data_IF_837118014288
#
_entry.id   IF_837118014288
#
_cell.length_a   1.000
_cell.length_b   1.000
_cell.length_c   1.000
_cell.angle_alpha   90.00
_cell.angle_beta   90.00
_cell.angle_gamma   90.00
#
_symmetry.space_group_name_H-M   'P 1'
#
loop_
_entity.id
_entity.type
_entity.pdbx_description
1 polymer ?
#
# COMPACT_ATOMS: atom_id res chain seq x y z
N UNK A 1 -5.09 -11.12 12.23
CA UNK A 1 -3.93 -11.83 11.76
C UNK A 1 -2.64 -10.79 11.09
N UNK A 2 -1.71 -11.48 10.68
CA UNK A 2 -0.42 -11.38 10.03
C UNK A 2 -0.54 -11.73 8.87
N UNK A 3 -0.45 -11.13 7.62
CA UNK A 3 -0.33 -11.80 6.54
C UNK A 3 1.05 -10.87 5.42
N UNK A 4 1.40 -11.83 4.64
CA UNK A 4 2.97 -11.50 3.72
C UNK A 4 2.29 -11.75 2.61
N UNK A 5 2.55 -9.98 1.91
CA UNK A 5 2.45 -10.64 0.28
C UNK A 5 3.43 -10.17 -0.59
N UNK A 6 3.95 -10.63 -1.38
CA UNK A 6 4.96 -10.69 -2.09
C UNK A 6 4.54 -9.86 -3.17
N UNK A 7 5.08 -8.66 -3.83
CA UNK A 7 4.74 -7.33 -4.51
C UNK A 7 5.68 -7.79 -6.04
N UNK A 8 6.22 -9.32 -5.71
CA UNK A 8 6.74 -9.28 -7.01
C UNK A 8 6.70 -9.70 -8.15
N UNK A 9 6.46 -8.54 -9.40
CA UNK A 9 5.36 -8.68 -10.80
C UNK A 9 4.16 -8.39 -10.30
N UNK A 10 3.76 -7.90 -9.01
CA UNK A 10 2.31 -7.08 -8.75
C UNK A 10 2.14 -6.13 -9.80
N UNK A 11 0.92 -5.90 -10.65
CA UNK A 11 0.83 -4.55 -10.55
C UNK A 11 0.32 -3.72 -9.58
N UNK A 12 0.74 -2.22 -9.15
CA UNK A 12 0.59 -1.47 -8.35
C UNK A 12 -0.87 -1.05 -7.81
N UNK A 13 -1.65 -0.75 -8.97
CA UNK A 13 -3.08 -0.42 -8.81
C UNK A 13 -3.72 -1.58 -8.22
N UNK A 14 -3.87 -2.81 -8.88
CA UNK A 14 -4.75 -4.04 -8.86
C UNK A 14 -3.99 -4.17 -7.47
N UNK A 15 -2.83 -4.31 -6.75
CA UNK A 15 -2.40 -4.97 -5.72
C UNK A 15 -2.96 -4.52 -4.72
N UNK A 16 -2.82 -3.30 -4.82
CA UNK A 16 -2.99 -1.69 -3.53
C UNK A 16 -4.52 -2.09 -3.19
N UNK A 17 -5.17 -2.12 -4.47
CA UNK A 17 -6.96 -2.46 -4.59
C UNK A 17 -6.96 -3.72 -3.16
N UNK A 18 -6.71 -5.04 -3.20
CA UNK A 18 -7.00 -5.93 -2.54
C UNK A 18 -5.84 -5.70 -0.99
N UNK A 19 -4.48 -4.96 -0.86
CA UNK A 19 -4.21 -4.64 -0.03
C UNK A 19 -5.21 -3.74 1.28
N UNK A 20 -5.52 -3.02 0.88
CA UNK A 20 -6.59 -1.89 1.39
C UNK A 20 -7.93 -2.55 1.85
N UNK A 21 -8.33 -4.02 0.97
CA UNK A 21 -9.64 -4.70 1.21
C UNK A 21 -9.48 -5.25 2.58
N UNK A 22 -7.94 -6.10 2.49
CA UNK A 22 -7.26 -6.53 3.57
C UNK A 22 -7.15 -5.74 5.29
N UNK A 23 -6.62 -4.45 4.72
CA UNK A 23 -6.63 -3.58 6.08
C UNK A 23 -7.61 -3.37 6.45
N UNK A 24 -8.68 -3.36 5.75
CA UNK A 24 -9.98 -2.96 6.15
C UNK A 24 -10.93 -4.02 6.93
N UNK A 25 -10.56 -5.15 6.59
CA UNK A 25 -11.17 -6.12 7.13
C UNK A 25 -12.63 -6.38 5.92
N UNK A 26 -12.64 -6.37 4.65
CA UNK A 26 -13.77 -6.66 4.23
C UNK A 26 -13.94 -7.78 3.41
N UNK A 27 -12.70 -8.95 3.81
CA UNK A 27 -12.93 -10.33 3.04
C UNK A 27 -13.59 -11.04 4.54
N UNK A 28 -13.27 -10.39 5.65
CA UNK A 28 -14.33 -11.28 6.56
C UNK A 28 -15.61 -10.87 6.83
N UNK A 29 -16.08 -12.15 7.41
CA UNK A 29 -17.96 -12.08 7.56
C UNK A 29 -18.35 -10.94 8.62
N UNK A 30 -17.47 -10.76 9.83
CA UNK A 30 -17.50 -9.67 10.94
C UNK A 30 -17.30 -8.55 10.71
N UNK A 31 -16.96 -8.04 9.06
CA UNK A 31 -16.83 -6.69 9.13
C UNK A 31 -17.53 -5.36 9.56
N UNK A 32 -17.27 -4.81 10.30
CA UNK A 32 -18.59 -3.55 10.34
C UNK A 32 -17.30 -2.06 10.28
N UNK A 33 -17.78 -1.13 9.47
CA UNK A 33 -17.19 0.01 8.95
C UNK A 33 -16.73 0.92 10.08
N UNK A 34 -16.91 0.75 10.85
CA UNK A 34 -16.33 1.78 11.63
C UNK A 34 -15.55 1.48 13.04
N UNK A 35 -15.14 -0.21 12.86
CA UNK A 35 -14.47 -0.67 13.71
C UNK A 35 -13.19 -1.06 12.76
N UNK A 36 -11.68 -1.56 13.58
CA UNK A 36 -10.64 -1.86 12.87
C UNK A 36 -10.77 -3.28 12.89
N UNK A 37 -11.46 -3.87 11.88
CA UNK A 37 -11.30 -5.62 11.51
C UNK A 37 -10.61 -6.18 10.57
N UNK A 38 -9.25 -5.30 9.85
CA UNK A 38 -8.93 -5.47 9.15
C UNK A 38 -7.21 -6.23 10.39
N UNK A 39 -6.40 -7.25 8.72
CA UNK A 39 -4.91 -7.55 9.10
C UNK A 39 -4.23 -6.86 8.76
N UNK A 40 -2.78 -7.05 10.15
CA UNK A 40 -1.86 -6.25 9.68
C UNK A 40 -1.02 -7.22 8.15
N UNK A 41 -0.75 -6.24 7.01
CA UNK A 41 -0.19 -6.60 6.40
C UNK A 41 1.23 -6.29 5.83
N UNK A 42 1.96 -7.33 5.36
CA UNK A 42 3.04 -7.04 5.04
C UNK A 42 3.97 -6.91 3.90
N UNK A 43 4.03 -6.22 2.88
CA UNK A 43 4.63 -6.37 1.79
C UNK A 43 6.41 -6.28 1.74
N UNK A 44 6.83 -7.61 1.07
CA UNK A 44 8.02 -7.84 0.39
C UNK A 44 8.22 -7.76 -0.55
N UNK A 45 9.63 -7.39 -1.17
CA UNK A 45 10.09 -7.56 -2.62
C UNK A 45 9.29 -5.71 -3.21
N UNK A 46 8.86 -5.04 -2.19
CA UNK A 46 8.24 -3.66 -2.85
C UNK A 46 8.40 -3.26 -3.97
N UNK A 47 9.88 -3.00 -4.23
CA UNK A 47 10.90 -2.30 -5.54
C UNK A 47 10.62 -3.44 -6.84
N UNK A 48 10.07 -3.97 -6.91
CA UNK A 48 9.72 -4.94 -7.80
C UNK A 48 8.51 -4.95 -8.49
N UNK A 49 7.77 -3.72 -7.87
CA UNK A 49 6.48 -3.90 -8.27
C UNK A 49 5.96 -2.93 -10.02
N UNK A 50 5.35 -3.78 -10.96
CA UNK A 50 4.98 -3.25 -12.28
C UNK A 50 3.96 -1.99 -12.16
N UNK A 51 4.21 -0.84 -13.40
CA UNK A 51 2.95 -0.13 -13.24
C UNK A 51 2.66 -0.31 -15.03
N UNK A 52 1.74 -0.37 -15.34
CA UNK A 52 1.48 -0.79 -17.21
C UNK A 52 1.34 0.50 -17.42
N UNK A 53 1.54 0.16 -18.99
CA UNK A 53 1.39 1.78 -19.95
C UNK A 53 3.07 2.41 -19.62
N UNK A 54 3.03 3.63 -19.29
CA UNK A 54 3.72 5.00 -19.24
C UNK A 54 3.21 5.35 -17.98
N UNK A 55 2.40 4.96 -17.03
CA UNK A 55 2.07 5.48 -15.65
C UNK A 55 2.88 5.70 -14.70
N UNK A 56 4.68 5.12 -15.14
CA UNK A 56 6.07 5.17 -14.20
C UNK A 56 5.93 6.69 -14.39
N UNK A 57 5.94 7.15 -15.71
CA UNK A 57 6.78 8.89 -16.50
C UNK A 57 5.18 9.51 -16.73
N UNK A 58 4.42 9.47 -16.74
CA UNK A 58 3.31 10.29 -16.80
C UNK A 58 2.49 10.07 -16.24
N UNK A 59 1.74 9.75 -15.46
CA UNK A 59 1.04 9.50 -13.88
C UNK A 59 1.72 10.79 -13.10
N UNK A 60 0.89 11.66 -12.41
CA UNK A 60 1.12 12.94 -12.00
C UNK A 60 0.30 12.54 -10.51
N UNK A 61 1.14 12.84 -9.15
CA UNK A 61 0.62 12.97 -8.23
C UNK A 61 0.67 14.55 -7.65
N UNK A 62 -0.35 15.08 -7.35
CA UNK A 62 -0.10 16.20 -6.72
C UNK A 62 -0.51 16.26 -5.25
N UNK A 63 0.36 17.64 -4.47
CA UNK A 63 0.12 18.04 -3.93
C UNK A 63 0.14 19.29 -3.29
N UNK A 64 -0.29 19.62 -1.51
CA UNK A 64 -0.75 21.24 -1.84
C UNK A 64 -0.22 21.14 -0.54
N UNK A 65 1.05 22.71 -0.74
CA UNK A 65 2.01 22.77 1.13
C UNK A 65 0.69 23.75 1.80
N UNK A 66 -0.47 24.31 0.96
CA UNK A 66 -1.12 25.21 1.66
C UNK A 66 -0.93 26.90 1.62
N UNK A 67 0.29 27.26 0.93
CA UNK A 67 1.07 28.19 0.27
C UNK A 67 0.60 28.59 -1.04
N UNK A 68 0.63 29.81 -1.20
CA UNK A 68 0.67 30.27 -2.77
C UNK A 68 1.34 29.61 -3.63
N UNK A 69 1.24 29.48 -4.48
CA UNK A 69 2.13 28.56 -5.45
C UNK A 69 2.46 27.77 -4.40
N UNK A 70 2.34 26.52 -3.40
CA UNK A 70 2.26 25.51 -2.85
C UNK A 70 2.02 24.20 -3.90
N UNK A 71 1.87 24.30 -4.90
CA UNK A 71 1.21 22.98 -5.83
C UNK A 71 2.63 22.30 -5.96
N UNK A 72 2.28 20.89 -5.80
CA UNK A 72 3.60 20.09 -6.09
C UNK A 72 3.37 18.66 -6.83
N UNK A 73 4.33 18.87 -7.58
CA UNK A 73 3.92 17.10 -8.62
C UNK A 73 4.92 16.17 -8.33
N UNK A 74 4.36 15.16 -8.39
CA UNK A 74 5.87 13.85 -8.41
C UNK A 74 5.04 12.60 -9.47
N UNK A 75 5.96 12.11 -10.30
CA UNK A 75 5.57 10.80 -10.89
C UNK A 75 6.02 9.73 -10.53
N UNK A 76 5.71 8.92 -10.36
CA UNK A 76 5.76 7.15 -9.52
C UNK A 76 7.37 7.16 -9.84
N UNK A 77 8.10 7.42 -10.76
CA UNK A 77 9.45 7.36 -11.08
C UNK A 77 10.48 8.18 -10.18
N UNK A 78 9.68 9.32 -9.83
CA UNK A 78 10.64 10.34 -9.34
C UNK A 78 10.36 10.07 -7.61
N UNK A 79 9.45 9.26 -7.39
CA UNK A 79 8.99 9.17 -5.93
C UNK A 79 9.89 7.51 -5.36
N UNK A 80 9.81 6.67 -6.63
CA UNK A 80 10.92 5.28 -6.45
C UNK A 80 12.52 6.34 -6.26
N UNK A 81 12.44 7.11 -6.82
CA UNK A 81 14.26 7.37 -6.95
C UNK A 81 14.57 7.68 -5.76
N UNK A 82 13.64 8.58 -4.52
CA UNK A 82 13.91 8.57 -2.96
C UNK A 82 14.40 7.31 -1.76
N UNK A 83 15.04 7.72 -1.19
CA UNK A 83 14.91 6.95 -0.02
C UNK A 83 13.52 6.40 0.39
N UNK A 84 13.56 4.82 0.48
CA UNK A 84 12.52 4.31 0.96
C UNK A 84 11.47 4.70 -0.27
N UNK A 85 11.63 5.19 -1.45
CA UNK A 85 11.01 5.22 -2.68
C UNK A 85 9.63 4.34 -2.25
N UNK A 86 9.93 3.27 -2.64
CA UNK A 86 8.85 1.94 -3.11
C UNK A 86 7.31 2.14 -2.20
N UNK A 87 8.07 1.98 -0.07
CA UNK A 87 7.35 2.05 0.63
C UNK A 87 6.04 3.64 0.45
N UNK A 88 7.05 4.86 0.11
CA UNK A 88 6.09 5.90 -0.07
C UNK A 88 5.53 5.49 -1.11
N UNK A 89 5.64 5.05 -2.45
CA UNK A 89 4.83 5.10 -3.69
C UNK A 89 3.60 4.22 -2.95
N UNK A 90 4.10 2.92 -2.41
CA UNK A 90 2.32 1.89 -2.03
C UNK A 90 1.89 2.39 -0.70
N UNK A 91 2.45 3.30 -0.14
CA UNK A 91 1.29 4.02 1.19
C UNK A 91 0.32 4.70 0.24
N UNK A 92 1.35 5.69 -0.32
CA UNK A 92 0.07 7.03 -0.95
C UNK A 92 -0.45 6.30 -1.72
N UNK A 93 -0.50 5.26 -2.59
CA UNK A 93 -1.85 4.71 -3.48
C UNK A 93 -2.49 3.53 -2.04
N UNK A 94 -2.55 2.88 -1.73
CA UNK A 94 -3.21 2.55 -0.55
C UNK A 94 -4.04 3.29 0.35
N UNK A 95 -3.55 4.64 0.44
CA UNK A 95 -3.95 5.29 1.36
C UNK A 95 -4.94 6.42 0.23
N UNK A 96 -4.88 6.66 -0.97
CA UNK A 96 -6.23 6.81 -1.25
C UNK A 96 -7.22 5.78 -1.66
N UNK A 97 -6.60 4.70 -1.34
CA UNK A 97 -7.65 3.35 -2.15
C UNK A 97 -8.54 2.93 -0.17
N UNK A 98 -8.35 3.74 1.18
CA UNK A 98 -8.99 3.37 2.01
C UNK A 98 -10.19 5.00 2.39
N UNK A 99 -10.50 4.60 3.10
CA UNK A 99 -12.36 5.71 3.35
C UNK A 99 -11.23 7.19 4.20
N UNK A 100 -11.50 7.96 3.83
CA UNK A 100 -11.02 9.27 4.04
C UNK A 100 -11.19 9.66 5.76
N UNK A 101 -11.29 8.99 6.57
CA UNK A 101 -11.83 9.46 7.88
C UNK A 101 -10.46 9.18 9.06
N UNK A 102 -10.80 9.10 10.20
CA UNK A 102 -10.01 9.14 11.38
C UNK A 102 -9.49 7.43 11.40
N UNK A 103 -10.50 6.77 10.92
CA UNK A 103 -10.68 5.37 11.05
C UNK A 103 -8.74 4.84 9.92
N UNK A 104 -9.45 5.47 8.88
CA UNK A 104 -7.95 5.33 7.92
C UNK A 104 -6.52 5.61 8.38
N UNK A 105 -6.08 6.57 9.47
CA UNK A 105 -5.18 6.59 9.58
C UNK A 105 -4.83 5.65 10.69
N UNK A 106 -5.55 4.71 11.44
CA UNK A 106 -5.18 3.70 12.38
C UNK A 106 -5.19 2.54 10.69
N UNK A 107 -6.09 2.51 10.39
CA UNK A 107 -5.27 1.12 9.41
C UNK A 107 -4.40 1.04 8.55
N UNK A 108 -3.84 2.63 7.49
CA UNK A 108 -2.73 2.45 7.41
C UNK A 108 -1.12 2.46 8.29
N UNK A 109 -1.32 2.05 9.53
CA UNK A 109 0.02 1.80 10.41
C UNK A 109 -0.02 0.69 10.55
N UNK A 110 -1.29 -0.43 10.12
CA UNK A 110 -1.06 -2.12 10.16
C UNK A 110 -0.64 -2.39 8.34
N UNK A 111 0.37 -1.45 7.92
CA UNK A 111 0.86 -1.77 6.47
C UNK A 111 2.50 -1.82 7.14
N UNK A 112 2.87 -2.53 6.56
CA UNK A 112 4.43 -2.66 6.46
C UNK A 112 4.81 -3.00 5.26
N UNK A 113 6.12 -1.73 4.55
CA UNK A 113 6.79 -2.38 3.23
C UNK A 113 8.08 -2.58 3.64
N UNK A 114 8.72 -3.46 2.66
CA UNK A 114 9.95 -3.84 2.82
C UNK A 114 10.36 -4.08 1.15
N UNK A 115 11.79 -3.12 0.78
CA UNK A 115 11.95 -3.41 -0.58
C UNK A 115 12.62 -4.46 -0.69
N UNK A 116 13.38 -5.44 0.21
CA UNK A 116 13.61 -6.96 0.18
C UNK A 116 12.65 -7.85 0.79
N UNK A 117 13.09 -9.03 0.48
CA UNK A 117 12.17 -10.45 0.81
C UNK A 117 12.60 -10.32 2.50
N UNK A 118 12.90 -10.11 3.34
CA UNK A 118 13.48 -10.13 4.79
C UNK A 118 12.20 -9.10 5.35
N UNK A 119 11.57 -9.27 6.20
CA UNK A 119 11.04 -8.35 7.40
C UNK A 119 11.78 -8.44 8.71
N UNK A 120 10.83 -7.62 9.29
CA UNK A 120 11.27 -7.78 10.75
C UNK A 120 10.25 -8.72 12.03
N UNK A 121 8.94 -8.37 11.33
CA UNK A 121 7.97 -9.30 12.24
C UNK A 121 7.85 -10.77 11.49
N UNK A 122 8.82 -11.62 12.20
CA UNK A 122 9.51 -12.95 12.00
C UNK A 122 8.60 -13.68 13.53
N UNK A 123 8.66 -13.05 14.36
CA UNK A 123 8.03 -13.42 15.86
C UNK A 123 6.44 -13.29 15.82
N UNK A 124 5.76 -12.58 14.68
CA UNK A 124 4.70 -12.69 14.67
C UNK A 124 4.12 -14.11 13.61
N UNK A 125 4.88 -14.84 13.03
CA UNK A 125 4.55 -16.11 12.67
C UNK A 125 3.64 -15.35 11.10
N UNK A 126 3.72 -14.69 10.29
CA UNK A 126 2.99 -14.06 9.57
C UNK A 126 2.48 -14.91 8.25
N UNK A 127 1.72 -15.16 7.68
CA UNK A 127 0.82 -16.54 6.96
C UNK A 127 1.32 -15.65 5.29
N UNK A 128 2.11 -16.81 4.30
CA UNK A 128 2.46 -15.88 3.35
C UNK A 128 0.65 -15.98 2.48
N UNK A 129 0.28 -14.94 1.77
CA UNK A 129 -0.84 -15.46 1.24
C UNK A 129 -0.45 -15.09 -0.84
N UNK A 130 -0.96 -15.28 -1.58
CA UNK A 130 -0.85 -15.05 -3.05
C UNK A 130 -2.36 -14.39 -3.23
N UNK A 131 -1.78 -13.06 -3.64
CA UNK A 131 -2.93 -11.86 -3.41
C UNK A 131 -4.01 -11.91 -5.25
N UNK A 132 -2.91 -13.12 -5.48
CA UNK A 132 -4.12 -12.89 -7.00
C UNK A 132 -5.03 -13.68 -6.98
N UNK A 133 -5.10 -14.72 -5.97
CA UNK A 133 -6.57 -15.28 -5.19
C UNK A 133 -7.43 -14.74 -4.53
N UNK A 134 -6.98 -13.11 -4.44
CA UNK A 134 -8.20 -12.34 -3.38
C UNK A 134 -9.22 -11.61 -5.27
N UNK A 135 -10.34 -10.94 -4.59
CA UNK A 135 -10.73 -10.73 -5.78
C UNK A 135 -11.18 -8.56 -5.46
#
# INVERSE_FOLDING_TARGET
EWVVVDATDQVLGRMCTKVAKLLRGKYKPEFTPHVDCGDNVIIINADKIKLTGKKMTDRIYYSYTGYPGGQREATPASILAKPNGADRLIRKVVKGMLPKNKLADRLITNLYVYEGTEHNQVAQNPKSIDINLYK
#
